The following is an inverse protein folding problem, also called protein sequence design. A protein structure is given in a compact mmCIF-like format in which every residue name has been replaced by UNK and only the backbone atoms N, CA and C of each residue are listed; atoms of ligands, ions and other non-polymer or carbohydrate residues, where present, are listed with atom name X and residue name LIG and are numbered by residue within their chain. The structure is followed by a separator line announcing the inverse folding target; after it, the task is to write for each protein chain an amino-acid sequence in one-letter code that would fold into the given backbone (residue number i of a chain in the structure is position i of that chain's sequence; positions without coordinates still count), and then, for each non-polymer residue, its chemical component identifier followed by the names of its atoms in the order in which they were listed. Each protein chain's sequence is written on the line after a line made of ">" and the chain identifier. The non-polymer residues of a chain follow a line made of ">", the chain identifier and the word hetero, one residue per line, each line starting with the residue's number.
data_IF_867086178599
#
_entry.id   IF_867086178599
#
_cell.length_a   1.000
_cell.length_b   1.000
_cell.length_c   1.000
_cell.angle_alpha   90.00
_cell.angle_beta   90.00
_cell.angle_gamma   90.00
#
_symmetry.space_group_name_H-M   'P 1'
#
loop_
_entity.id
_entity.type
_entity.pdbx_description
1 polymer ?
#
# COMPACT_ATOMS: atom_id res chain seq x y z
N UNK A 1 -42.83 -0.33 -42.32
CA UNK A 1 -41.15 0.07 -42.15
C UNK A 1 -41.41 0.72 -40.71
N UNK A 2 -40.90 -0.19 -39.90
CA UNK A 2 -41.10 0.36 -38.47
C UNK A 2 -39.22 0.23 -37.78
N UNK A 3 -39.74 1.74 -37.47
CA UNK A 3 -38.04 1.57 -37.43
C UNK A 3 -37.45 1.23 -35.47
N UNK A 4 -36.69 0.40 -35.53
CA UNK A 4 -36.32 -0.56 -34.16
C UNK A 4 -35.75 0.51 -33.27
N UNK A 5 -35.89 1.04 -32.41
CA UNK A 5 -34.67 2.23 -31.70
C UNK A 5 -33.72 1.02 -30.68
N UNK A 6 -32.71 0.63 -30.87
CA UNK A 6 -31.83 -0.11 -29.89
C UNK A 6 -31.92 0.71 -28.37
N UNK A 7 -31.83 0.30 -27.31
CA UNK A 7 -31.64 0.99 -26.37
C UNK A 7 -29.86 0.26 -25.76
N UNK A 8 -29.44 0.84 -25.74
CA UNK A 8 -27.89 0.33 -24.82
C UNK A 8 -28.11 0.61 -23.64
N UNK A 9 -28.11 -0.16 -22.79
CA UNK A 9 -28.33 -0.13 -21.72
C UNK A 9 -26.50 0.13 -21.04
N UNK A 10 -26.62 0.75 -20.43
CA UNK A 10 -25.44 1.06 -19.56
C UNK A 10 -25.27 0.09 -18.43
N UNK A 11 -24.51 -1.11 -18.34
CA UNK A 11 -24.33 -1.47 -17.13
C UNK A 11 -23.12 -0.80 -16.28
N UNK A 12 -23.46 0.08 -15.45
CA UNK A 12 -22.82 0.47 -14.01
C UNK A 12 -22.04 -0.88 -13.31
N UNK A 13 -20.71 -0.78 -13.93
CA UNK A 13 -20.15 -1.99 -13.04
C UNK A 13 -20.10 -1.59 -11.64
N UNK A 14 -20.48 -2.16 -10.15
CA UNK A 14 -19.85 -1.19 -8.64
C UNK A 14 -18.56 -1.50 -8.66
N UNK A 15 -18.13 -0.57 -8.49
CA UNK A 15 -16.43 -0.34 -7.57
C UNK A 15 -16.50 -1.13 -6.65
N UNK A 16 -15.98 -2.33 -6.57
CA UNK A 16 -15.03 -2.80 -5.95
C UNK A 16 -14.48 -2.00 -4.65
N UNK A 17 -15.38 -1.84 -3.59
CA UNK A 17 -14.78 -1.10 -2.34
C UNK A 17 -13.73 -1.90 -1.89
N UNK A 18 -12.17 -1.80 -2.05
CA UNK A 18 -11.25 -2.29 -1.49
C UNK A 18 -11.69 -2.50 0.17
N UNK A 19 -12.01 -3.27 0.87
CA UNK A 19 -11.75 -3.73 1.87
C UNK A 19 -10.97 -2.99 3.15
N UNK A 20 -11.15 -2.22 3.90
CA UNK A 20 -10.75 -1.38 4.62
C UNK A 20 -9.51 -2.03 5.55
N UNK A 21 -8.52 -1.77 5.22
CA UNK A 21 -7.90 -2.72 6.42
C UNK A 21 -7.66 -2.22 7.88
N UNK A 22 -8.15 -2.87 8.43
CA UNK A 22 -7.98 -2.50 10.43
C UNK A 22 -6.54 -2.29 11.00
N UNK A 23 -6.63 -1.24 11.14
CA UNK A 23 -4.78 -1.08 11.61
C UNK A 23 -5.69 -0.41 13.04
N UNK A 24 -3.95 -0.66 13.85
CA UNK A 24 -4.64 -0.18 15.46
C UNK A 24 -5.09 0.65 16.08
N UNK A 25 -5.05 2.52 15.41
CA UNK A 25 -5.11 3.42 15.22
C UNK A 25 -7.12 3.62 15.13
N UNK A 26 -7.52 2.55 14.39
CA UNK A 26 -8.91 2.65 13.49
C UNK A 26 -8.90 3.14 12.39
N UNK A 27 -7.55 4.22 11.73
CA UNK A 27 -7.33 4.91 10.43
C UNK A 27 -7.70 4.18 9.32
N UNK A 28 -8.47 4.70 8.93
CA UNK A 28 -8.92 4.24 7.47
C UNK A 28 -8.06 3.78 6.54
N UNK A 29 -7.25 2.91 6.38
CA UNK A 29 -6.43 2.34 5.28
C UNK A 29 -6.65 1.92 4.00
N UNK A 30 -6.04 1.92 3.22
CA UNK A 30 -6.57 1.16 1.91
C UNK A 30 -4.80 0.80 1.11
N UNK A 31 -4.89 -0.62 0.53
CA UNK A 31 -3.85 -0.61 0.04
C UNK A 31 -3.99 -1.01 -1.81
N UNK A 32 -3.10 0.27 -1.81
CA UNK A 32 -2.89 0.84 -3.27
C UNK A 32 -2.18 0.28 -4.47
N UNK A 33 -1.06 -0.28 -4.25
CA UNK A 33 -0.04 -1.06 -5.42
C UNK A 33 1.26 -1.72 -4.05
N UNK A 34 2.20 -2.60 -5.26
CA UNK A 34 3.13 -3.02 -4.88
C UNK A 34 4.16 -2.65 -6.43
N UNK A 35 5.32 -2.84 -5.19
CA UNK A 35 6.71 -2.70 -6.31
C UNK A 35 7.64 -3.01 -5.83
N UNK A 36 8.47 -4.23 -6.81
CA UNK A 36 9.40 -5.14 -6.28
C UNK A 36 10.36 -4.15 -7.35
N UNK A 37 11.45 -4.07 -6.30
CA UNK A 37 12.78 -3.59 -7.00
C UNK A 37 13.37 -4.59 -7.56
N UNK A 38 14.86 -4.00 -8.57
CA UNK A 38 15.54 -5.38 -9.14
C UNK A 38 16.08 -5.97 -8.38
N UNK A 39 16.39 -7.32 -8.55
CA UNK A 39 17.34 -8.25 -7.55
C UNK A 39 18.15 -7.69 -7.50
N UNK A 40 19.49 -7.68 -6.37
CA UNK A 40 20.36 -7.51 -5.96
C UNK A 40 20.84 -8.21 -5.29
N UNK A 41 22.16 -8.24 -4.95
CA UNK A 41 22.79 -9.22 -3.92
C UNK A 41 22.64 -9.45 -2.31
N UNK A 42 21.85 -8.55 -2.08
CA UNK A 42 21.57 -8.26 -0.44
C UNK A 42 19.58 -9.04 -0.39
N UNK A 43 19.16 -9.23 -2.02
CA UNK A 43 18.03 -9.70 -1.89
C UNK A 43 16.94 -8.62 -2.71
N UNK A 44 15.74 -8.47 -2.70
CA UNK A 44 14.83 -7.70 -3.20
C UNK A 44 14.20 -6.55 -2.09
N UNK A 45 14.27 -5.19 -2.88
CA UNK A 45 13.23 -4.78 -1.69
C UNK A 45 11.69 -4.56 -2.52
N UNK A 46 11.03 -4.90 -1.36
CA UNK A 46 9.14 -4.88 -1.93
C UNK A 46 9.13 -3.56 -1.54
N UNK A 47 7.98 -2.71 -2.12
CA UNK A 47 7.40 -1.65 -1.59
C UNK A 47 5.88 -1.70 -1.72
N UNK A 48 5.50 -1.68 -0.22
CA UNK A 48 4.09 -1.44 -0.52
C UNK A 48 3.14 -0.46 -0.30
N UNK A 49 2.48 0.08 -0.81
CA UNK A 49 1.77 1.77 -0.93
C UNK A 49 0.17 2.00 -0.48
N UNK A 50 0.19 2.02 0.35
CA UNK A 50 -1.31 2.66 0.95
C UNK A 50 -1.71 3.64 1.01
N UNK A 51 -3.05 3.95 0.91
CA UNK A 51 -3.60 5.41 1.04
C UNK A 51 -4.25 5.59 2.48
N UNK A 52 -4.49 6.86 3.09
CA UNK A 52 -4.63 7.16 4.20
C UNK A 52 -5.69 8.43 4.00
N UNK A 53 -7.12 8.00 3.50
CA UNK A 53 -7.63 9.62 3.11
C UNK A 53 -7.38 10.65 4.40
N UNK A 54 -7.46 11.70 3.94
CA UNK A 54 -7.19 13.37 4.58
C UNK A 54 -6.07 13.14 5.84
N UNK A 55 -4.90 12.25 5.67
CA UNK A 55 -3.88 12.27 6.32
C UNK A 55 -2.94 13.76 6.23
N UNK A 56 -3.19 13.80 7.50
CA UNK A 56 -2.64 15.58 7.95
C UNK A 56 -0.95 15.81 8.43
N UNK A 57 -0.25 16.64 8.12
CA UNK A 57 1.37 16.06 8.31
C UNK A 57 1.60 15.91 9.95
N UNK A 58 0.43 16.66 11.11
CA UNK A 58 0.74 16.21 11.81
C UNK A 58 0.27 14.68 13.04
N UNK A 59 -0.42 14.18 11.55
CA UNK A 59 -0.85 12.41 12.53
C UNK A 59 0.98 12.04 11.92
N UNK A 60 1.71 12.13 11.14
CA UNK A 60 2.41 11.09 10.76
C UNK A 60 3.80 10.42 12.01
N UNK A 61 3.30 11.47 12.99
CA UNK A 61 4.74 10.68 14.57
C UNK A 61 3.47 9.82 15.16
N UNK A 62 2.15 9.50 14.80
CA UNK A 62 1.27 8.53 15.03
C UNK A 62 0.85 7.55 14.09
N UNK A 63 1.71 6.99 13.30
CA UNK A 63 1.05 6.18 12.39
C UNK A 63 2.44 4.85 12.62
N UNK A 64 2.94 4.99 13.12
CA UNK A 64 4.59 4.31 13.51
C UNK A 64 3.76 2.43 13.91
N UNK A 65 2.99 2.60 15.03
CA UNK A 65 2.22 1.23 15.28
C UNK A 65 1.31 0.39 14.28
N UNK A 66 0.77 1.72 13.39
CA UNK A 66 -0.15 1.59 12.06
C UNK A 66 0.88 0.67 11.23
N UNK A 67 1.92 1.35 10.63
CA UNK A 67 2.91 0.71 9.79
C UNK A 67 3.36 -0.54 10.59
N UNK A 68 3.88 -0.71 11.20
CA UNK A 68 4.35 -1.49 12.00
C UNK A 68 3.09 -3.15 11.73
N UNK A 69 2.40 -3.04 12.22
CA UNK A 69 0.98 -3.46 12.08
C UNK A 69 0.60 -4.12 10.68
N UNK A 70 0.90 -3.15 9.49
CA UNK A 70 1.34 -3.46 8.20
C UNK A 70 1.61 -3.94 7.75
N UNK A 71 2.83 -4.51 8.44
CA UNK A 71 3.93 -4.87 8.03
C UNK A 71 3.72 -6.54 7.94
N UNK A 72 3.52 -6.41 9.68
CA UNK A 72 3.90 -7.79 9.89
C UNK A 72 2.45 -8.57 9.82
N UNK A 73 1.25 -7.87 9.69
CA UNK A 73 -0.21 -8.59 9.74
C UNK A 73 -0.46 -8.24 7.91
N UNK A 74 -0.42 -7.61 7.05
CA UNK A 74 -0.57 -7.67 5.98
C UNK A 74 0.27 -8.04 4.99
N UNK A 75 1.89 -7.43 4.86
CA UNK A 75 2.67 -7.24 4.07
C UNK A 75 3.64 -8.76 4.26
N UNK A 76 3.96 -9.27 5.39
CA UNK A 76 4.55 -10.64 5.61
C UNK A 76 3.91 -12.19 5.12
N UNK A 77 2.64 -11.80 5.27
CA UNK A 77 1.86 -13.15 4.80
C UNK A 77 1.75 -13.34 3.44
N UNK A 78 2.03 -12.22 2.40
CA UNK A 78 1.84 -11.95 0.98
C UNK A 78 3.39 -12.51 0.48
N UNK A 79 4.08 -12.09 1.39
CA UNK A 79 5.16 -12.69 0.48
C UNK A 79 5.54 -14.25 1.19
N UNK A 80 4.84 -14.95 1.59
CA UNK A 80 4.66 -16.15 1.91
C UNK A 80 4.20 -16.66 0.17
N UNK A 81 5.00 -17.55 -0.11
CA UNK A 81 4.84 -18.41 -1.24
C UNK A 81 4.95 -17.54 -2.71
N UNK A 82 5.89 -16.37 -2.42
CA UNK A 82 7.11 -16.08 -3.67
C UNK A 82 8.34 -16.40 -3.71
N UNK A 83 8.87 -16.90 -4.73
CA UNK A 83 9.83 -17.56 -5.06
C UNK A 83 11.19 -16.25 -5.06
N UNK A 84 10.76 -15.22 -4.74
CA UNK A 84 11.29 -13.99 -4.92
C UNK A 84 11.75 -13.83 -3.21
N UNK A 85 13.67 -13.91 -2.92
CA UNK A 85 14.19 -13.28 -1.71
C UNK A 85 13.46 -12.11 -1.36
N UNK A 86 12.51 -11.97 -0.66
CA UNK A 86 12.49 -10.07 0.16
C UNK A 86 13.11 -9.92 1.00
N UNK A 87 14.62 -9.41 1.39
CA UNK A 87 15.63 -9.08 2.37
C UNK A 87 14.51 -7.44 3.24
N UNK A 88 14.25 -6.87 2.32
CA UNK A 88 13.83 -5.35 2.70
C UNK A 88 12.38 -5.25 2.52
N UNK A 89 11.38 -4.62 3.08
CA UNK A 89 10.21 -3.94 2.70
C UNK A 89 10.02 -2.47 3.02
N UNK A 90 9.85 -1.44 2.24
CA UNK A 90 9.30 -0.36 2.32
C UNK A 90 7.90 -0.02 2.27
N UNK A 91 7.39 0.75 3.36
CA UNK A 91 5.62 0.65 3.20
C UNK A 91 5.48 2.65 3.26
N UNK A 92 4.80 2.46 1.93
CA UNK A 92 4.46 4.10 2.26
C UNK A 92 3.11 4.15 2.58
N UNK A 93 2.37 5.36 3.41
CA UNK A 93 1.23 5.85 3.09
C UNK A 93 1.03 7.24 3.10
N UNK A 94 0.32 7.92 2.23
CA UNK A 94 -0.04 8.41 1.64
C UNK A 94 -1.40 9.20 1.65
N UNK A 95 -1.61 10.65 1.83
CA UNK A 95 -3.00 11.53 1.71
C UNK A 95 -4.03 10.57 0.53
N UNK A 96 -3.16 10.43 -0.40
CA UNK A 96 -3.82 10.54 -1.87
C UNK A 96 -3.11 9.48 -2.31
N UNK A 97 -3.83 8.53 -4.21
CA UNK A 97 -3.00 8.25 -4.94
C UNK A 97 -1.84 9.23 -5.43
N UNK A 98 -0.70 8.39 -5.68
CA UNK A 98 0.54 9.44 -5.67
C UNK A 98 1.26 8.35 -7.27
N UNK A 99 1.75 8.48 -8.46
CA UNK A 99 2.42 8.09 -9.22
C UNK A 99 4.11 7.75 -8.43
N UNK A 100 4.53 6.33 -9.08
CA UNK A 100 5.76 6.26 -8.68
C UNK A 100 6.78 7.10 -8.47
N UNK A 101 7.95 7.63 -7.64
CA UNK A 101 8.67 8.24 -8.88
C UNK A 101 9.22 9.58 -8.61
N UNK A 102 7.70 10.12 -8.62
CA UNK A 102 7.54 11.94 -8.98
C UNK A 102 7.37 12.75 -7.66
N UNK A 103 8.21 13.39 -7.88
CA UNK A 103 7.87 14.49 -7.12
C UNK A 103 5.88 15.15 -6.61
N UNK A 104 5.75 14.98 -5.05
CA UNK A 104 4.76 15.35 -4.92
C UNK A 104 4.63 16.18 -3.56
N UNK A 105 5.11 17.35 -3.82
CA UNK A 105 5.05 18.22 -2.42
C UNK A 105 4.28 18.90 -2.06
N UNK A 106 3.13 18.65 -2.24
CA UNK A 106 1.74 19.10 -1.71
C UNK A 106 0.98 18.06 -0.99
N UNK A 107 2.15 16.19 -1.14
CA UNK A 107 1.39 15.38 -0.39
C UNK A 107 1.22 15.24 0.97
N UNK A 108 1.06 14.49 1.50
CA UNK A 108 1.02 14.19 2.89
C UNK A 108 1.73 12.66 2.83
N UNK A 109 2.76 11.79 2.92
CA UNK A 109 3.59 11.26 2.74
C UNK A 109 4.21 10.42 4.05
N UNK A 110 4.22 9.29 4.17
CA UNK A 110 5.31 8.70 5.25
C UNK A 110 6.07 7.81 5.24
N UNK A 111 7.10 7.30 4.72
CA UNK A 111 7.69 6.30 5.16
C UNK A 111 8.46 5.47 5.79
N UNK A 112 8.42 4.32 5.98
CA UNK A 112 9.19 3.36 6.95
C UNK A 112 9.72 2.19 6.63
N UNK A 113 10.74 2.04 6.72
CA UNK A 113 11.79 0.60 5.94
C UNK A 113 11.58 -0.50 6.91
N UNK A 114 11.72 -1.59 6.91
CA UNK A 114 12.13 -2.99 7.49
C UNK A 114 12.86 -3.86 6.67
N UNK A 115 13.51 -4.63 7.71
CA UNK A 115 14.49 -5.67 7.16
C UNK A 115 13.66 -7.10 7.39
N UNK A 116 13.56 -7.86 6.74
CA UNK A 116 12.89 -9.50 7.22
C UNK A 116 14.04 -10.02 7.50
N UNK A 117 13.62 -10.65 8.95
CA UNK A 117 14.90 -11.67 9.08
C UNK A 117 13.89 -12.73 10.36
N UNK A 118 13.60 -13.98 10.01
CA UNK A 118 13.46 -14.97 10.76
C UNK A 118 11.92 -15.04 10.54
N UNK A 119 10.99 -14.32 9.70
CA UNK A 119 9.68 -14.09 9.25
C UNK A 119 9.09 -12.94 10.39
N UNK A 120 9.79 -11.85 10.40
CA UNK A 120 9.51 -10.59 11.37
C UNK A 120 9.70 -9.28 10.69
N UNK A 121 9.18 -8.34 10.37
CA UNK A 121 9.48 -7.29 10.18
C UNK A 121 10.36 -6.25 11.29
N UNK A 122 11.85 -6.08 10.61
CA UNK A 122 12.68 -5.29 11.99
C UNK A 122 13.12 -3.95 11.35
N UNK A 123 12.20 -2.99 12.40
CA UNK A 123 12.23 -1.76 12.23
C UNK A 123 13.14 -1.61 11.75
N UNK A 124 14.17 -0.21 10.38
CA UNK A 124 15.31 0.33 10.43
C UNK A 124 15.09 1.97 10.35
N UNK A 125 13.77 2.25 9.84
CA UNK A 125 13.46 3.85 10.34
C UNK A 125 14.17 4.62 8.61
N UNK A 126 13.50 5.67 8.72
CA UNK A 126 14.25 6.61 7.19
C UNK A 126 14.84 7.90 7.97
#
# INVERSE_FOLDING_TARGET
>A
MKRAVAYLALMALPAAAQAAIEVPSGRALSHHDVIMDAPGASGVTARYRFIAPGLLPEDVAALGDDIQYLCDQFVLPRLQGSDQQVAHIVISVSDRVLPFGEAAPHATQVFEAFRVEDGLCIWEGF
#
